data_IF_844300045570
#
_entry.id   IF_844300045570
#
_cell.length_a   1.000
_cell.length_b   1.000
_cell.length_c   1.000
_cell.angle_alpha   90.00
_cell.angle_beta   90.00
_cell.angle_gamma   90.00
#
_symmetry.space_group_name_H-M   'P 1'
#
loop_
_entity.id
_entity.type
_entity.pdbx_description
1 polymer ?
#
# COMPACT_ATOMS: atom_id res chain seq x y z
N UNK A 1 1.81 -17.85 -1.06
CA UNK A 1 1.43 -16.29 0.02
C UNK A 1 -0.40 -16.93 0.41
N UNK A 2 -0.86 -18.07 0.21
CA UNK A 2 -2.42 -17.93 0.12
C UNK A 2 -3.77 -16.57 0.21
N UNK A 3 -3.40 -15.75 -0.91
CA UNK A 3 -4.05 -15.15 -1.59
C UNK A 3 -5.11 -15.76 -2.29
N UNK A 4 -6.65 -15.69 -2.46
CA UNK A 4 -7.49 -16.05 -3.46
C UNK A 4 -7.44 -15.18 -4.71
N UNK A 5 -6.74 -15.86 -5.97
CA UNK A 5 -6.65 -15.04 -7.11
C UNK A 5 -8.00 -15.48 -8.34
N UNK A 6 -8.52 -14.32 -9.12
CA UNK A 6 -9.12 -14.75 -10.42
C UNK A 6 -8.21 -15.33 -10.87
N UNK A 7 -9.19 -15.94 -12.41
CA UNK A 7 -8.24 -16.48 -13.56
C UNK A 7 -7.39 -15.50 -14.29
N UNK A 8 -8.07 -14.15 -13.99
CA UNK A 8 -7.10 -12.74 -15.16
C UNK A 8 -6.73 -12.36 -13.66
N UNK A 9 -6.29 -13.20 -13.02
CA UNK A 9 -5.18 -12.44 -12.04
C UNK A 9 -5.37 -11.45 -10.98
N UNK A 10 -6.55 -11.04 -10.85
CA UNK A 10 -7.05 -10.31 -9.93
C UNK A 10 -7.42 -10.74 -8.11
N UNK A 11 -6.83 -9.97 -7.43
CA UNK A 11 -6.75 -10.52 -6.06
C UNK A 11 -7.80 -9.34 -5.18
N UNK A 12 -8.89 -9.26 -5.21
CA UNK A 12 -9.72 -8.33 -4.08
C UNK A 12 -9.52 -8.26 -2.86
N UNK A 13 -8.88 -7.43 -2.02
CA UNK A 13 -8.75 -7.41 -0.35
C UNK A 13 -9.63 -6.10 -0.21
N UNK A 14 -10.63 -5.95 0.41
CA UNK A 14 -11.77 -4.74 0.57
C UNK A 14 -11.81 -4.51 -0.44
N UNK A 15 -11.77 -2.95 -0.55
CA UNK A 15 -12.29 -2.58 -1.82
C UNK A 15 -11.41 -2.08 -2.84
N UNK A 16 -9.96 -2.50 -2.56
CA UNK A 16 -8.37 -2.44 -3.58
C UNK A 16 -8.93 -3.89 -4.15
N UNK A 17 -8.40 -3.85 -5.16
CA UNK A 17 -8.12 -4.91 -6.28
C UNK A 17 -6.29 -4.67 -6.91
N UNK A 18 -5.48 -5.39 -6.35
CA UNK A 18 -4.52 -6.03 -6.53
C UNK A 18 -4.72 -6.83 -7.88
N UNK A 19 -3.87 -6.40 -8.83
CA UNK A 19 -3.24 -7.51 -9.94
C UNK A 19 -2.07 -7.53 -10.57
N UNK A 20 -1.94 -8.91 -10.76
CA UNK A 20 -0.88 -9.75 -10.72
C UNK A 20 -0.51 -9.97 -12.00
N UNK A 21 0.75 -9.36 -12.35
CA UNK A 21 1.35 -9.73 -13.82
C UNK A 21 2.46 -9.82 -13.56
N UNK A 22 2.80 -10.82 -14.91
CA UNK A 22 4.07 -11.20 -15.04
C UNK A 22 5.25 -10.73 -14.76
N UNK A 23 6.28 -10.89 -14.77
CA UNK A 23 7.39 -10.13 -14.48
C UNK A 23 8.40 -9.86 -12.92
N UNK A 24 8.72 -8.63 -12.65
CA UNK A 24 9.75 -8.52 -11.20
C UNK A 24 8.95 -9.06 -10.28
N UNK A 25 9.48 -8.94 -9.44
CA UNK A 25 8.87 -9.52 -7.61
C UNK A 25 8.80 -7.59 -7.30
N UNK A 26 7.20 -7.73 -6.95
CA UNK A 26 6.92 -6.40 -5.76
C UNK A 26 5.94 -5.23 -6.10
N UNK A 27 5.75 -4.39 -6.11
CA UNK A 27 4.47 -3.42 -6.44
C UNK A 27 5.15 -2.36 -7.54
N UNK A 28 4.85 -2.45 -8.89
CA UNK A 28 5.20 -2.25 -10.10
C UNK A 28 4.27 -0.80 -10.04
N UNK A 29 3.29 -0.65 -10.18
CA UNK A 29 2.29 0.79 -10.32
C UNK A 29 1.11 0.40 -9.51
N UNK A 30 0.34 1.90 -9.47
CA UNK A 30 -1.19 1.82 -8.65
C UNK A 30 -1.74 2.75 -9.92
N UNK A 31 -3.07 2.73 -9.33
CA UNK A 31 -4.23 3.32 -10.15
C UNK A 31 -4.75 3.88 -9.10
N UNK A 32 -5.11 5.11 -9.21
CA UNK A 32 -5.20 6.27 -8.01
C UNK A 32 -7.01 6.72 -8.98
N UNK A 33 -8.23 6.56 -7.92
CA UNK A 33 -10.04 7.06 -8.52
C UNK A 33 -9.34 8.16 -8.19
N UNK A 34 -10.26 9.19 -9.86
CA UNK A 34 -10.11 10.81 -9.50
C UNK A 34 -8.51 11.31 -10.08
N UNK A 35 -7.71 10.59 -10.23
CA UNK A 35 -6.34 10.90 -10.32
C UNK A 35 -5.70 10.81 -11.77
N UNK A 36 -5.68 11.89 -11.66
CA UNK A 36 -4.91 11.93 -13.49
C UNK A 36 -3.51 12.42 -14.11
N UNK A 37 -2.40 11.52 -13.28
CA UNK A 37 -1.53 12.18 -13.43
C UNK A 37 -0.24 12.45 -15.00
N UNK A 38 -0.88 12.09 -15.70
CA UNK A 38 -0.21 11.96 -16.87
C UNK A 38 0.99 10.56 -17.32
N UNK A 39 0.67 9.81 -15.81
CA UNK A 39 1.73 8.61 -16.12
C UNK A 39 2.75 8.29 -15.29
N UNK A 40 2.39 9.48 -14.12
CA UNK A 40 3.68 8.66 -12.96
C UNK A 40 3.75 10.12 -11.65
N UNK A 41 4.11 10.04 -10.83
CA UNK A 41 4.14 10.99 -9.44
C UNK A 41 5.50 10.36 -8.74
N UNK A 42 6.48 11.59 -8.95
CA UNK A 42 7.87 11.19 -8.76
C UNK A 42 8.09 10.10 -8.98
N UNK A 43 8.30 9.41 -10.26
CA UNK A 43 8.87 8.13 -10.60
C UNK A 43 7.96 7.19 -10.02
N UNK A 44 6.23 7.13 -9.79
CA UNK A 44 5.79 5.96 -8.69
C UNK A 44 5.08 6.07 -10.34
N UNK A 45 4.97 5.02 -10.67
CA UNK A 45 4.52 4.53 -12.26
C UNK A 45 2.44 4.65 -11.97
N UNK A 46 1.88 5.51 -12.09
CA UNK A 46 0.38 5.94 -11.68
C UNK A 46 -0.39 5.60 -13.24
N UNK A 47 -0.98 4.46 -12.93
CA UNK A 47 -2.52 4.32 -14.17
C UNK A 47 -3.79 5.21 -14.18
N UNK A 48 -4.32 5.60 -15.18
CA UNK A 48 -5.79 5.74 -14.86
C UNK A 48 -6.43 4.96 -14.30
N UNK A 49 -7.40 5.42 -13.33
CA UNK A 49 -7.85 4.29 -13.19
C UNK A 49 -8.99 3.68 -13.69
N UNK A 50 -9.23 2.37 -14.76
CA UNK A 50 -10.02 2.12 -15.84
C UNK A 50 -11.67 1.98 -14.58
N UNK A 51 -12.19 2.96 -15.29
CA UNK A 51 -13.22 3.23 -14.73
C UNK A 51 -14.05 2.80 -13.68
N UNK A 52 -14.48 3.36 -12.69
CA UNK A 52 -15.18 2.19 -11.37
C UNK A 52 -15.69 0.89 -12.13
N UNK A 53 -14.83 -0.45 -11.66
CA UNK A 53 -16.01 -1.38 -11.65
C UNK A 53 -17.21 -1.02 -11.47
N UNK A 54 -18.59 -1.08 -12.00
CA UNK A 54 -19.36 -1.28 -11.60
C UNK A 54 -19.80 -2.19 -10.10
N UNK A 55 -19.95 -1.33 -8.74
CA UNK A 55 -20.35 -2.49 -8.18
C UNK A 55 -20.91 -3.48 -8.31
N UNK A 56 -20.73 -4.78 -8.46
CA UNK A 56 -21.44 -5.98 -9.03
C UNK A 56 -22.67 -6.23 -7.42
N UNK A 57 -23.26 -6.39 -8.16
CA UNK A 57 -24.91 -6.54 -6.88
C UNK A 57 -24.65 -7.82 -6.21
N UNK A 58 -24.02 -8.76 -6.46
CA UNK A 58 -23.60 -9.39 -6.06
C UNK A 58 -22.03 -10.10 -5.43
N UNK A 59 -21.64 -8.91 -4.72
CA UNK A 59 -19.80 -8.93 -4.56
C UNK A 59 -20.41 -9.93 -3.36
N UNK A 60 -19.71 -10.57 -3.32
CA UNK A 60 -19.23 -11.94 -2.05
C UNK A 60 -18.24 -10.44 -1.04
N UNK A 61 -18.73 -10.47 -0.07
CA UNK A 61 -17.99 -9.31 0.88
C UNK A 61 -16.31 -9.70 0.76
N UNK A 62 -15.39 -9.24 0.14
CA UNK A 62 -14.30 -10.12 0.60
C UNK A 62 -13.46 -11.73 0.40
N UNK A 63 -13.50 -11.82 -0.32
CA UNK A 63 -13.47 -13.74 -0.62
C UNK A 63 -12.29 -13.98 0.73
N UNK A 64 -12.58 -14.68 1.57
CA UNK A 64 -11.87 -14.94 2.70
C UNK A 64 -10.13 -15.72 1.95
N UNK A 65 -9.19 -14.91 1.97
CA UNK A 65 -7.71 -15.31 1.77
C UNK A 65 -7.52 -16.45 2.99
N UNK A 66 -6.85 -17.28 2.42
CA UNK A 66 -6.64 -18.40 3.15
C UNK A 66 -5.56 -18.07 4.26
N UNK A 67 -5.11 -16.99 3.87
CA UNK A 67 -3.77 -16.65 4.94
C UNK A 67 -4.44 -15.46 5.78
N UNK A 68 -5.80 -15.25 6.01
CA UNK A 68 -6.97 -14.06 6.86
C UNK A 68 -6.41 -13.00 6.40
N UNK A 69 -5.64 -12.31 5.54
CA UNK A 69 -5.92 -10.83 5.00
C UNK A 69 -7.38 -10.38 4.89
N UNK A 70 -7.77 -9.08 5.40
CA UNK A 70 -9.19 -8.78 5.13
C UNK A 70 -9.35 -6.93 4.50
N UNK A 71 -8.04 -6.30 4.64
CA UNK A 71 -7.60 -4.89 4.26
C UNK A 71 -6.15 -4.79 4.33
N UNK A 72 -5.95 -3.71 2.98
CA UNK A 72 -4.59 -3.59 3.09
C UNK A 72 -4.63 -2.30 3.90
N UNK A 73 -3.90 -2.21 4.98
CA UNK A 73 -3.43 -1.11 6.03
C UNK A 73 -2.92 0.33 5.21
N UNK A 74 -1.75 -0.14 4.63
CA UNK A 74 -1.22 1.05 4.18
C UNK A 74 -0.18 0.18 3.13
N UNK A 75 0.45 1.45 2.02
CA UNK A 75 1.09 1.28 0.81
C UNK A 75 2.25 1.98 1.68
N UNK A 76 3.86 1.26 1.21
CA UNK A 76 4.47 2.29 2.04
C UNK A 76 5.50 3.02 0.67
N UNK A 77 5.90 3.62 0.29
CA UNK A 77 7.00 4.44 -0.72
C UNK A 77 7.87 5.16 0.10
N UNK A 78 8.85 4.70 -0.49
CA UNK A 78 10.45 5.13 0.13
C UNK A 78 10.65 6.15 -1.12
N UNK A 79 11.33 7.62 -0.70
CA UNK A 79 12.16 8.86 -1.50
C UNK A 79 13.25 9.04 -0.71
N UNK A 80 14.42 9.48 -1.72
CA UNK A 80 15.32 10.30 -1.00
C UNK A 80 15.22 11.57 -0.87
N UNK A 81 14.17 12.16 -1.53
CA UNK A 81 13.53 13.75 -0.99
C UNK A 81 12.08 13.72 -0.84
N UNK A 82 11.50 13.17 0.44
CA UNK A 82 10.48 13.24 0.89
C UNK A 82 9.58 14.69 0.55
N UNK A 83 10.15 15.69 0.84
CA UNK A 83 9.85 17.05 0.13
C UNK A 83 9.15 16.95 -1.18
N UNK A 84 10.33 16.84 -2.20
CA UNK A 84 9.80 16.98 -3.41
C UNK A 84 8.68 15.75 -3.63
N UNK A 85 8.89 14.95 -3.28
CA UNK A 85 7.95 13.28 -3.43
C UNK A 85 6.01 13.90 -2.63
N UNK A 86 6.22 14.48 -2.11
CA UNK A 86 4.89 15.21 -0.91
C UNK A 86 4.35 16.70 -2.08
N UNK A 87 5.45 17.38 -2.62
CA UNK A 87 4.88 18.48 -3.82
C UNK A 87 4.40 17.68 -4.74
N UNK A 88 4.90 16.45 -5.10
CA UNK A 88 4.23 16.46 -6.68
C UNK A 88 3.01 15.69 -6.05
N UNK A 89 3.05 14.88 -4.65
CA UNK A 89 1.32 13.99 -4.49
C UNK A 89 0.27 15.45 -4.28
N UNK A 90 0.86 16.49 -3.45
CA UNK A 90 -0.31 17.60 -3.79
C UNK A 90 -0.59 18.39 -5.24
N UNK A 91 0.25 18.29 -5.85
CA UNK A 91 -0.12 18.76 -7.15
C UNK A 91 -1.15 17.94 -7.85
N UNK A 92 -1.49 16.76 -7.65
CA UNK A 92 -2.56 15.54 -7.94
C UNK A 92 -3.42 15.35 -7.25
N UNK A 93 -4.11 16.62 -5.71
CA UNK A 93 -4.78 16.53 -5.24
C UNK A 93 -4.64 15.80 -3.86
N UNK A 94 -3.68 15.07 -3.28
CA UNK A 94 -3.00 14.35 -2.18
C UNK A 94 -2.65 15.23 -1.48
N UNK A 95 -3.58 15.41 -0.33
CA UNK A 95 -3.29 16.47 1.06
C UNK A 95 -2.42 15.30 2.15
N UNK A 96 -1.32 15.96 2.62
CA UNK A 96 -0.76 15.17 3.79
C UNK A 96 -1.73 15.31 4.73
N UNK A 97 -1.94 14.38 5.93
CA UNK A 97 -2.73 14.45 6.87
C UNK A 97 -1.45 14.31 7.80
N UNK A 98 -0.88 14.15 8.18
CA UNK A 98 0.17 13.50 9.35
C UNK A 98 1.65 13.84 8.62
N UNK A 99 2.36 14.36 9.29
CA UNK A 99 3.83 14.28 9.58
C UNK A 99 4.47 13.80 10.50
N UNK A 100 6.17 12.96 10.61
CA UNK A 100 6.08 12.88 12.14
C UNK A 100 7.93 12.51 11.65
N UNK A 101 8.49 13.10 12.08
CA UNK A 101 10.04 12.78 12.31
C UNK A 101 10.66 12.29 13.43
N UNK A 102 11.50 11.16 13.30
CA UNK A 102 12.19 10.48 14.70
C UNK A 102 13.48 10.38 13.98
N UNK A 103 14.49 10.53 14.53
CA UNK A 103 15.69 11.11 14.32
C UNK A 103 15.86 11.43 12.73
N UNK A 104 16.88 11.19 11.86
CA UNK A 104 16.71 11.45 10.90
C UNK A 104 16.01 10.87 9.93
N UNK A 105 14.77 10.35 10.06
CA UNK A 105 13.69 10.02 9.07
C UNK A 105 12.42 10.82 9.25
N UNK A 106 11.83 10.63 8.10
CA UNK A 106 10.82 11.13 8.31
C UNK A 106 9.81 10.45 7.85
N UNK A 107 8.36 10.53 8.31
CA UNK A 107 7.01 9.63 7.33
C UNK A 107 6.28 10.49 7.38
N UNK A 108 5.50 10.37 6.12
CA UNK A 108 4.48 11.31 6.06
C UNK A 108 3.14 10.24 5.42
N UNK A 109 2.18 10.51 6.01
CA UNK A 109 0.78 10.00 5.49
C UNK A 109 -0.06 10.65 4.99
N UNK A 110 -0.57 9.61 3.96
CA UNK A 110 -2.10 10.45 2.87
C UNK A 110 -2.94 9.44 3.38
N UNK A 111 -4.19 9.80 2.71
CA UNK A 111 -5.37 9.45 3.21
C UNK A 111 -5.57 8.87 1.42
N UNK A 112 -5.67 7.59 0.59
CA UNK A 112 -5.98 6.82 -0.45
C UNK A 112 -7.25 5.95 -0.37
N UNK A 113 -8.40 6.82 -0.16
CA UNK A 113 -9.90 6.40 -0.02
C UNK A 113 -10.13 5.62 1.75
N UNK A 114 -9.90 3.92 1.39
CA UNK A 114 -9.68 2.93 2.53
C UNK A 114 -8.62 3.02 2.99
N UNK A 115 -7.32 2.67 2.44
CA UNK A 115 -5.69 2.53 2.31
C UNK A 115 -4.91 3.99 2.78
N UNK A 116 -4.04 4.10 3.26
CA UNK A 116 -3.23 4.96 3.89
C UNK A 116 -1.91 4.68 3.04
N UNK A 117 -1.39 5.96 2.00
CA UNK A 117 0.17 5.97 1.96
C UNK A 117 0.75 6.07 2.65
N UNK A 118 1.67 5.90 2.75
CA UNK A 118 3.12 5.73 4.23
C UNK A 118 4.31 6.34 3.27
N UNK A 119 4.93 7.73 2.89
CA UNK A 119 6.32 7.92 2.12
C UNK A 119 7.29 7.94 3.28
N UNK A 120 8.09 7.40 3.18
CA UNK A 120 8.83 7.01 4.27
C UNK A 120 10.40 7.53 3.19
N UNK A 121 11.49 8.45 4.12
CA UNK A 121 12.66 9.08 3.40
C UNK A 121 13.77 9.40 4.87
N UNK A 122 14.59 10.21 4.61
CA UNK A 122 15.69 10.96 5.44
C UNK A 122 14.48 12.31 5.27
N UNK A 123 14.85 12.90 6.51
CA UNK A 123 14.02 14.46 6.71
C UNK A 123 14.81 15.19 6.28
N UNK A 124 16.09 15.41 5.25
CA UNK A 124 16.80 16.13 4.80
C UNK A 124 17.15 15.50 3.55
N UNK A 125 16.61 16.35 2.70
CA UNK A 125 17.43 15.31 1.03
C UNK A 125 18.80 14.35 1.01
N UNK A 126 18.99 13.25 0.47
CA UNK A 126 19.63 12.72 0.41
C UNK A 126 20.40 12.02 -1.15
N UNK A 127 19.83 12.54 -1.90
CA UNK A 127 19.55 12.07 -3.60
C UNK A 127 18.39 12.86 -4.44
N UNK A 128 18.56 12.43 -5.44
CA UNK A 128 17.70 13.00 -6.45
C UNK A 128 17.07 11.98 -7.29
N UNK A 129 17.29 10.97 -6.67
CA UNK A 129 16.69 9.72 -7.55
C UNK A 129 14.55 9.82 -7.35
N UNK A 130 14.26 9.04 -7.96
CA UNK A 130 12.71 8.47 -7.80
C UNK A 130 12.39 8.19 -6.72
N UNK A 131 11.02 8.45 -6.11
CA UNK A 131 10.25 7.76 -5.19
C UNK A 131 10.49 6.55 -5.87
N UNK A 132 9.91 5.13 -4.97
CA UNK A 132 9.93 4.03 -5.23
C UNK A 132 8.90 3.50 -4.54
N UNK A 133 8.16 2.52 -5.15
CA UNK A 133 7.47 1.30 -3.77
C UNK A 133 8.37 0.82 -3.06
N UNK A 134 7.86 0.56 -1.75
CA UNK A 134 9.02 -0.21 -1.04
C UNK A 134 7.74 -1.51 -0.49
N UNK A 135 6.88 -1.44 -0.04
CA UNK A 135 5.57 -2.72 -0.10
C UNK A 135 4.37 -2.33 0.24
N UNK A 136 3.66 -3.33 0.96
CA UNK A 136 2.07 -3.68 1.87
C UNK A 136 2.03 -3.92 3.17
N UNK A 137 1.41 -3.47 3.64
CA UNK A 137 1.19 -4.11 4.91
C UNK A 137 -0.30 -4.28 4.94
N UNK A 138 -0.68 -5.10 5.39
CA UNK A 138 -2.06 -6.00 5.66
C UNK A 138 -2.52 -5.52 6.83
N UNK A 139 -4.13 -5.74 7.00
CA UNK A 139 -4.78 -6.16 8.24
C UNK A 139 -5.07 -7.68 7.98
N UNK A 140 -4.71 -8.29 8.98
CA UNK A 140 -5.35 -9.99 8.69
C UNK A 140 -6.79 -9.50 10.22
N UNK A 141 -7.44 -10.80 10.01
CA UNK A 141 -8.54 -10.82 11.35
C UNK A 141 -8.13 -11.76 12.24
N UNK A 142 -6.49 -12.55 12.30
CA UNK A 142 -5.97 -13.20 13.47
C UNK A 142 -4.81 -13.34 13.38
N UNK A 143 -3.85 -12.43 13.75
CA UNK A 143 -2.13 -12.86 13.31
C UNK A 143 -1.74 -13.93 13.80
N UNK A 144 -1.87 -14.42 15.23
CA UNK A 144 -1.71 -15.57 15.22
C UNK A 144 -2.35 -16.87 13.86
N UNK A 145 -3.41 -17.16 13.92
CA UNK A 145 -3.41 -18.19 12.56
C UNK A 145 -2.93 -17.45 11.25
N UNK A 146 -2.64 -16.30 10.73
CA UNK A 146 -2.03 -16.21 9.64
C UNK A 146 -0.54 -16.57 10.05
N UNK A 147 0.57 -16.00 11.23
CA UNK A 147 1.54 -16.70 11.51
C UNK A 147 1.77 -18.43 11.60
N UNK A 148 0.32 -19.12 12.08
CA UNK A 148 0.86 -20.60 11.57
C UNK A 148 0.43 -20.78 10.14
N UNK A 149 -0.46 -19.98 9.28
CA UNK A 149 -0.61 -20.64 8.02
C UNK A 149 1.18 -20.31 7.18
N UNK A 150 1.58 -18.76 7.77
CA UNK A 150 3.08 -18.77 7.05
C UNK A 150 3.73 -19.09 6.87
N UNK A 151 3.74 -19.80 8.29
CA UNK A 151 5.06 -20.42 9.09
C UNK A 151 6.47 -19.64 8.66
N UNK A 152 7.46 -19.59 8.40
CA UNK A 152 8.70 -19.17 8.28
C UNK A 152 8.49 -18.12 7.54
N UNK A 153 7.71 -18.04 6.28
CA UNK A 153 6.91 -16.80 5.35
C UNK A 153 6.70 -15.21 6.41
N UNK A 154 6.41 -15.57 7.63
CA UNK A 154 6.36 -14.16 8.67
C UNK A 154 7.34 -14.06 9.16
N UNK A 155 7.54 -12.49 9.51
CA UNK A 155 8.59 -12.91 10.80
C UNK A 155 7.94 -13.17 11.99
N UNK A 156 8.71 -12.70 13.10
CA UNK A 156 7.79 -12.58 14.94
C UNK A 156 7.14 -11.96 14.60
N UNK A 157 5.92 -12.10 15.25
CA UNK A 157 5.15 -11.41 15.32
C UNK A 157 5.33 -10.87 16.93
N UNK A 158 5.21 -9.40 16.91
CA UNK A 158 5.48 -8.55 18.33
C UNK A 158 4.50 -6.98 18.49
N UNK A 159 4.14 -6.24 19.38
CA UNK A 159 3.40 -5.44 20.08
C UNK A 159 3.85 -3.97 18.70
N UNK A 160 2.81 -3.53 18.50
CA UNK A 160 3.12 -2.40 17.70
C UNK A 160 3.18 -1.01 18.53
N UNK A 161 3.73 -0.14 17.91
CA UNK A 161 3.89 1.23 18.21
C UNK A 161 2.24 1.32 19.03
N UNK A 162 1.30 0.97 17.95
CA UNK A 162 0.11 1.28 18.94
C UNK A 162 0.13 0.39 19.84
N UNK A 163 -0.73 0.99 20.63
CA UNK A 163 -1.47 0.02 21.94
C UNK A 163 -2.73 -1.05 21.39
N UNK A 164 -2.18 -2.28 21.82
CA UNK A 164 -3.75 -3.38 21.57
C UNK A 164 -2.97 -3.63 20.20
N UNK A 165 -2.35 -2.92 19.10
CA UNK A 165 -2.32 -4.06 18.11
C UNK A 165 -1.01 -4.96 17.81
N UNK A 166 -0.42 -6.04 17.27
CA UNK A 166 0.39 -6.81 16.96
C UNK A 166 0.68 -6.63 15.70
N UNK A 167 2.18 -6.68 15.21
CA UNK A 167 2.42 -6.65 13.75
C UNK A 167 3.73 -7.88 13.46
N UNK A 168 3.66 -8.04 12.14
CA UNK A 168 5.17 -9.01 12.19
C UNK A 168 5.88 -8.79 10.69
#
# INVERSE_FOLDING_TARGET
MGFTVDVAGNCLIGDVRLVLEGGDQGLCAWSLDGIDSGGGIDGLATHRAFGATPAAPDRPAGGRHPNGVVAIDHVVVTSPDPVRTINALQAVGLEPRRTREHAAMRQTFFRLGPTILELVGPAAPDGDGPARFWGIAFTVADIDATGRFLGNHLGRIKDAVQPGRRIA
#
